data_IF_976702896380
#
_entry.id   IF_976702896380
#
_cell.length_a   1.000
_cell.length_b   1.000
_cell.length_c   1.000
_cell.angle_alpha   90.00
_cell.angle_beta   90.00
_cell.angle_gamma   90.00
#
_symmetry.space_group_name_H-M   'P 1'
#
loop_
_entity.id
_entity.type
_entity.pdbx_description
1 polymer ?
#
# COMPACT_ATOMS: atom_id res chain seq x y z
N UNK A 1 -0.13 -13.71 -0.67
CA UNK A 1 -0.12 -13.87 0.28
C UNK A 1 -0.14 -15.22 1.32
N UNK A 2 1.02 -14.99 2.22
CA UNK A 2 1.11 -16.25 2.93
C UNK A 2 -0.08 -16.24 4.01
N UNK A 3 -0.86 -16.90 4.56
CA UNK A 3 -1.72 -16.19 5.42
C UNK A 3 -0.71 -16.58 7.10
N UNK A 4 -0.12 -17.70 6.73
CA UNK A 4 0.61 -17.52 8.26
C UNK A 4 1.10 -16.45 9.32
N UNK A 5 1.76 -15.35 7.82
CA UNK A 5 1.80 -14.29 8.60
C UNK A 5 0.94 -13.20 9.00
N UNK A 6 -0.18 -13.60 9.12
CA UNK A 6 -1.24 -12.30 9.89
C UNK A 6 -1.09 -12.94 11.34
N UNK A 7 -1.09 -14.16 11.63
CA UNK A 7 -0.58 -14.37 13.12
C UNK A 7 0.72 -14.36 13.49
N UNK A 8 1.89 -14.61 12.90
CA UNK A 8 2.80 -14.54 13.02
C UNK A 8 3.27 -12.84 13.22
N UNK A 9 2.43 -11.83 12.66
CA UNK A 9 2.86 -10.51 12.82
C UNK A 9 1.49 -10.01 13.59
N UNK A 10 1.33 -10.86 14.45
CA UNK A 10 -0.26 -10.31 15.89
C UNK A 10 -0.84 -9.86 15.45
N UNK A 11 -1.66 -10.01 13.79
CA UNK A 11 -3.01 -9.44 13.61
C UNK A 11 -3.40 -8.70 13.39
N UNK A 12 -4.71 -8.15 13.71
CA UNK A 12 -5.38 -7.26 13.89
C UNK A 12 -4.52 -6.05 14.91
N UNK A 13 -4.58 -6.55 15.99
CA UNK A 13 -4.30 -6.11 17.20
C UNK A 13 -2.46 -5.70 17.02
N UNK A 14 -1.75 -5.82 16.44
CA UNK A 14 -0.48 -5.13 15.73
C UNK A 14 -0.88 -4.34 14.69
N UNK A 15 -1.90 -4.68 13.85
CA UNK A 15 -2.05 -3.07 13.19
C UNK A 15 -2.52 -2.40 13.53
N UNK A 16 -3.59 -1.97 14.71
CA UNK A 16 -4.08 -1.37 14.80
C UNK A 16 -3.21 -0.50 16.00
N UNK A 17 -2.25 -1.43 16.63
CA UNK A 17 -0.96 -0.37 17.20
C UNK A 17 -0.30 0.09 16.98
N UNK A 18 0.05 -0.53 15.09
CA UNK A 18 0.92 0.35 14.38
C UNK A 18 0.21 1.42 13.69
N UNK A 19 -0.87 1.41 13.33
CA UNK A 19 -1.69 2.57 13.21
C UNK A 19 -2.16 3.63 14.29
N UNK A 20 -1.89 3.27 15.75
CA UNK A 20 -1.84 4.69 16.48
C UNK A 20 -0.37 5.60 16.96
N UNK A 21 1.17 4.45 16.59
CA UNK A 21 2.18 4.48 16.74
C UNK A 21 3.01 4.90 15.52
N UNK A 22 2.67 5.00 14.53
CA UNK A 22 3.36 4.86 12.91
C UNK A 22 4.54 5.63 13.18
N UNK A 23 5.12 6.48 13.27
CA UNK A 23 6.11 7.15 13.47
C UNK A 23 7.32 7.03 15.11
N UNK A 24 6.97 6.43 16.02
CA UNK A 24 6.90 6.40 17.29
C UNK A 24 7.76 5.22 17.52
N UNK A 25 7.41 3.84 16.71
CA UNK A 25 7.77 2.47 16.73
C UNK A 25 8.19 2.15 15.40
N UNK A 26 9.45 1.96 15.00
CA UNK A 26 10.23 1.32 13.91
C UNK A 26 9.71 0.16 13.57
N UNK A 27 9.46 -1.04 14.34
CA UNK A 27 9.01 -2.10 14.53
C UNK A 27 7.48 -1.57 13.48
N UNK A 28 6.55 -0.80 13.12
CA UNK A 28 5.84 -0.01 12.28
C UNK A 28 6.48 0.57 11.12
N UNK A 29 7.01 0.29 10.84
CA UNK A 29 7.96 1.03 9.18
C UNK A 29 7.17 0.22 7.94
N UNK A 30 6.87 0.79 7.47
CA UNK A 30 7.14 0.45 5.89
C UNK A 30 8.83 -0.65 6.01
N UNK A 31 8.33 -1.75 4.50
CA UNK A 31 10.02 -2.39 4.26
C UNK A 31 10.20 -1.62 3.43
N UNK A 32 10.86 -0.05 3.63
CA UNK A 32 10.73 0.99 3.07
C UNK A 32 11.84 1.59 4.67
N UNK A 33 11.42 1.10 5.34
CA UNK A 33 12.01 1.48 7.15
C UNK A 33 11.73 2.90 6.95
N UNK A 34 10.35 3.66 6.36
CA UNK A 34 9.67 4.99 7.03
C UNK A 34 8.31 4.64 7.64
N UNK A 35 7.68 5.55 8.14
CA UNK A 35 6.54 5.54 8.70
C UNK A 35 5.58 5.15 7.95
N UNK A 36 4.42 4.53 8.19
CA UNK A 36 3.66 4.23 7.49
C UNK A 36 2.44 4.79 8.17
N UNK A 37 2.26 6.26 7.31
CA UNK A 37 0.73 6.95 7.78
C UNK A 37 -0.55 6.89 7.56
N UNK A 38 -1.18 6.36 8.33
CA UNK A 38 -2.54 5.52 8.02
C UNK A 38 -3.51 6.50 7.21
N UNK A 39 -3.56 7.53 7.38
CA UNK A 39 -4.03 7.90 5.53
C UNK A 39 -3.30 7.47 4.39
N UNK A 40 -2.36 7.32 4.24
CA UNK A 40 -1.96 6.47 2.86
C UNK A 40 -1.92 5.28 2.70
N UNK A 41 -2.22 4.32 3.39
CA UNK A 41 -2.63 3.08 3.79
C UNK A 41 -4.08 2.94 4.04
N UNK A 42 -5.06 3.77 4.75
CA UNK A 42 -6.52 3.71 4.75
C UNK A 42 -6.99 4.65 4.47
N UNK A 43 -8.52 4.38 4.09
CA UNK A 43 -10.02 5.34 3.96
C UNK A 43 -11.60 5.11 4.66
N UNK A 44 -11.81 6.15 4.51
CA UNK A 44 -13.22 5.98 5.15
C UNK A 44 -12.98 5.61 6.23
N UNK A 45 -12.95 6.63 7.39
CA UNK A 45 -12.91 6.80 8.73
C UNK A 45 -12.93 8.10 9.25
N UNK A 46 -13.37 8.30 10.02
CA UNK A 46 -13.14 9.31 10.63
C UNK A 46 -12.21 9.77 11.52
N UNK A 47 -11.74 10.85 11.94
CA UNK A 47 -10.49 11.44 12.75
C UNK A 47 -9.26 10.27 12.97
N UNK A 48 -9.06 9.50 14.10
CA UNK A 48 -8.23 8.58 14.44
C UNK A 48 -8.63 7.25 14.23
N UNK A 49 -10.48 7.11 14.09
CA UNK A 49 -10.66 5.59 14.09
C UNK A 49 -10.24 4.83 13.19
N UNK A 50 -9.40 4.34 12.89
CA UNK A 50 -8.83 3.79 12.06
C UNK A 50 -9.05 2.22 11.88
N UNK A 51 -9.91 1.83 13.10
CA UNK A 51 -10.98 0.47 12.44
C UNK A 51 -11.98 0.60 12.15
N UNK A 52 -11.95 1.85 12.30
CA UNK A 52 -13.63 1.91 11.19
C UNK A 52 -13.10 2.13 9.89
N UNK A 53 -11.98 2.06 9.16
CA UNK A 53 -11.97 2.26 7.80
C UNK A 53 -12.44 1.22 7.10
N UNK A 54 -13.19 1.83 6.06
CA UNK A 54 -13.95 1.16 4.77
C UNK A 54 -13.32 0.58 3.94
N UNK A 55 -11.91 1.15 3.64
CA UNK A 55 -11.15 0.85 2.28
C UNK A 55 -9.34 1.04 2.75
N UNK A 56 -8.88 -0.03 1.87
CA UNK A 56 -7.95 0.25 1.69
C UNK A 56 -7.05 0.89 0.71
N UNK A 57 -5.96 1.45 0.62
CA UNK A 57 -5.31 2.33 -0.50
C UNK A 57 -4.04 1.61 -0.54
N UNK A 58 -3.64 1.24 -1.65
CA UNK A 58 -2.16 0.75 -2.20
C UNK A 58 -1.15 1.54 -3.05
N UNK A 59 -0.75 2.22 -3.08
CA UNK A 59 0.21 3.47 -3.70
C UNK A 59 1.26 2.40 -4.07
N UNK A 60 1.78 2.45 -5.42
CA UNK A 60 2.92 2.33 -5.73
C UNK A 60 3.37 3.45 -6.05
N UNK A 61 4.56 4.20 -5.78
CA UNK A 61 5.14 5.58 -6.10
C UNK A 61 6.08 5.07 -7.91
N UNK A 62 6.16 5.33 -8.63
CA UNK A 62 6.93 5.22 -9.29
C UNK A 62 7.72 6.90 -10.23
N UNK A 63 9.36 6.60 -10.29
CA UNK A 63 10.05 7.47 -10.16
C UNK A 63 9.39 8.53 -11.88
N UNK A 64 9.79 9.42 -11.95
CA UNK A 64 9.30 10.67 -13.04
C UNK A 64 10.83 11.05 -13.79
N UNK A 65 11.41 10.22 -14.69
CA UNK A 65 12.16 10.91 -15.32
C UNK A 65 12.49 12.00 -16.58
N UNK A 66 12.41 13.23 -15.56
CA UNK A 66 11.88 14.44 -16.62
C UNK A 66 12.92 15.03 -17.24
N UNK A 67 14.47 14.47 -16.81
CA UNK A 67 15.70 15.05 -17.00
C UNK A 67 16.38 13.97 -17.17
N UNK A 68 16.25 13.30 -17.70
CA UNK A 68 17.48 12.26 -18.22
C UNK A 68 16.97 11.68 -19.78
N UNK A 69 18.45 11.67 -20.25
CA UNK A 69 18.34 11.64 -21.54
C UNK A 69 18.00 10.01 -21.81
N UNK A 70 16.82 9.15 -21.84
CA UNK A 70 17.12 8.00 -22.17
C UNK A 70 15.59 7.33 -21.79
N UNK A 71 15.35 6.38 -22.13
CA UNK A 71 13.97 5.91 -22.30
C UNK A 71 13.31 4.71 -20.88
N UNK A 72 14.22 5.50 -19.49
CA UNK A 72 13.26 5.24 -18.53
C UNK A 72 11.78 5.21 -18.17
N UNK A 73 11.37 6.81 -18.75
CA UNK A 73 9.56 7.11 -18.78
C UNK A 73 8.82 6.51 -19.80
N UNK A 74 9.39 5.52 -20.96
CA UNK A 74 8.96 4.45 -21.91
C UNK A 74 9.08 3.00 -21.16
N UNK A 75 9.80 2.78 -20.06
CA UNK A 75 9.71 1.21 -19.51
C UNK A 75 8.58 1.58 -18.08
N UNK A 76 8.76 3.02 -17.56
CA UNK A 76 7.34 3.39 -16.78
C UNK A 76 5.93 3.14 -16.98
N UNK A 77 5.82 3.90 -18.64
CA UNK A 77 4.90 3.27 -19.29
C UNK A 77 4.13 1.90 -19.45
N UNK A 78 5.40 1.32 -20.42
CA UNK A 78 4.90 -0.16 -20.39
C UNK A 78 4.43 -0.98 -18.73
N UNK A 79 5.20 -0.56 -17.96
CA UNK A 79 4.80 -1.15 -16.78
C UNK A 79 3.18 -0.45 -15.96
N UNK A 80 2.89 0.48 -15.99
CA UNK A 80 1.53 1.33 -15.87
C UNK A 80 0.60 0.20 -16.52
N UNK A 81 1.08 0.52 -18.10
CA UNK A 81 -0.23 -0.62 -19.29
C UNK A 81 -0.42 -1.59 -18.53
N UNK A 82 0.67 -2.97 -17.72
CA UNK A 82 0.24 -4.20 -17.76
C UNK A 82 -0.08 -3.80 -16.16
N UNK A 83 0.10 -3.32 -15.08
CA UNK A 83 -0.72 -3.14 -14.14
C UNK A 83 -2.15 -2.35 -14.65
N UNK A 84 -2.21 -1.76 -14.91
CA UNK A 84 -3.92 -1.72 -15.20
C UNK A 84 -4.55 -2.95 -15.88
N UNK A 85 -3.85 -3.81 -17.15
CA UNK A 85 -4.65 -4.64 -17.26
C UNK A 85 -4.39 -6.21 -16.49
N UNK A 86 -4.07 -6.04 -15.58
CA UNK A 86 -3.49 -7.12 -14.14
C UNK A 86 -5.07 -6.92 -13.41
N UNK A 87 -4.65 -5.33 -12.94
CA UNK A 87 -5.78 -4.74 -12.34
C UNK A 87 -6.93 -5.13 -12.64
N UNK A 88 -7.27 -4.89 -14.41
CA UNK A 88 -8.78 -4.98 -14.56
C UNK A 88 -9.05 -6.48 -14.66
N UNK A 89 -8.71 -7.81 -14.86
CA UNK A 89 -8.14 -9.15 -14.61
C UNK A 89 -8.73 -9.22 -13.12
N UNK A 90 -8.08 -8.80 -12.57
CA UNK A 90 -8.57 -9.15 -10.97
C UNK A 90 -9.97 -8.76 -10.66
N UNK A 91 -10.00 -7.16 -10.91
CA UNK A 91 -11.38 -6.91 -10.66
C UNK A 91 -12.62 -7.18 -11.70
N UNK A 92 -12.56 -8.33 -12.22
CA UNK A 92 -13.49 -8.55 -13.30
C UNK A 92 -13.51 -10.16 -12.95
N UNK A 93 -12.50 -11.22 -12.27
CA UNK A 93 -12.82 -12.61 -11.67
C UNK A 93 -13.16 -12.26 -10.39
N UNK A 94 -12.95 -11.19 -9.59
CA UNK A 94 -13.75 -10.96 -7.71
C UNK A 94 -14.92 -10.76 -8.29
N UNK A 95 -15.87 -10.18 -9.42
CA UNK A 95 -16.92 -9.95 -9.79
C UNK A 95 -18.22 -11.20 -10.14
N UNK A 96 -17.36 -12.68 -10.81
CA UNK A 96 -17.84 -13.65 -10.62
C UNK A 96 -18.28 -14.80 -10.09
#
# INVERSE_FOLDING_TARGET
MDPDNYDDYGGVEHAEYCFQHYTSTETCFSAFKAPLEPTVALGGFSRNNYSEASAFVITYPVNNAIMKVGDENGKAIAWEKAFIQLAKLICTESSA
#
